data_IF_418091786190
#
_entry.id   IF_418091786190
#
_cell.length_a   1.000
_cell.length_b   1.000
_cell.length_c   1.000
_cell.angle_alpha   90.00
_cell.angle_beta   90.00
_cell.angle_gamma   90.00
#
_symmetry.space_group_name_H-M   'P 1'
#
loop_
_entity.id
_entity.type
_entity.pdbx_description
1 polymer ?
2 non-polymer ?
3 water ?
#
# COMPACT_ATOMS: atom_id res chain seq x y z
N UNK A 1 16.88 3.94 -11.61
CA UNK A 1 15.50 3.46 -11.29
C UNK A 1 15.00 4.02 -9.95
N UNK A 2 13.69 4.31 -9.86
CA UNK A 2 13.13 4.83 -8.62
C UNK A 2 13.18 3.79 -7.51
N UNK A 3 13.12 4.23 -6.26
CA UNK A 3 13.18 3.33 -5.12
C UNK A 3 11.90 2.51 -5.08
N UNK A 4 10.85 3.05 -5.66
CA UNK A 4 9.59 2.35 -5.62
C UNK A 4 8.63 2.86 -6.66
N UNK A 5 7.78 1.97 -7.14
CA UNK A 5 6.77 2.34 -8.11
C UNK A 5 5.53 1.59 -7.73
N UNK A 6 4.38 2.22 -7.97
CA UNK A 6 3.11 1.60 -7.68
C UNK A 6 2.19 2.07 -8.82
N UNK A 7 2.01 1.22 -9.82
CA UNK A 7 1.18 1.61 -10.96
C UNK A 7 -0.27 1.95 -10.65
N UNK A 8 -0.74 1.62 -9.46
CA UNK A 8 -2.11 1.95 -9.08
C UNK A 8 -2.20 3.47 -8.95
N UNK A 9 -1.05 4.08 -8.65
CA UNK A 9 -0.98 5.52 -8.45
C UNK A 9 -1.09 6.29 -9.75
N UNK A 10 -0.85 5.60 -10.86
CA UNK A 10 -0.94 6.25 -12.15
C UNK A 10 -2.16 5.80 -12.92
N UNK A 11 -3.16 5.31 -12.18
CA UNK A 11 -4.42 4.87 -12.76
C UNK A 11 -4.33 3.77 -13.80
N UNK A 12 -3.30 2.93 -13.70
CA UNK A 12 -3.11 1.84 -14.64
C UNK A 12 -3.60 0.50 -14.16
N UNK A 13 -4.22 0.46 -13.00
CA UNK A 13 -4.70 -0.81 -12.46
C UNK A 13 -6.18 -0.78 -12.14
N UNK A 14 -6.90 -1.76 -12.66
CA UNK A 14 -8.34 -1.85 -12.41
C UNK A 14 -8.60 -2.49 -11.04
N UNK A 15 -9.88 -2.56 -10.67
CA UNK A 15 -10.23 -3.14 -9.39
C UNK A 15 -9.91 -4.63 -9.33
N UNK A 16 -9.65 -5.11 -8.12
CA UNK A 16 -9.34 -6.51 -7.86
C UNK A 16 -10.53 -7.37 -8.22
N UNK A 17 -10.31 -8.45 -8.97
CA UNK A 17 -11.40 -9.35 -9.37
C UNK A 17 -11.45 -10.59 -8.47
N UNK A 18 -12.56 -11.35 -8.56
CA UNK A 18 -12.74 -12.55 -7.74
C UNK A 18 -12.98 -13.74 -8.65
N UNK A 19 -11.96 -14.58 -8.82
CA UNK A 19 -12.09 -15.71 -9.73
C UNK A 19 -13.10 -16.82 -9.37
N UNK A 20 -13.50 -16.93 -8.11
CA UNK A 20 -14.44 -17.98 -7.76
C UNK A 20 -13.78 -19.35 -7.94
N UNK A 21 -14.59 -20.41 -8.04
CA UNK A 21 -14.05 -21.76 -8.17
C UNK A 21 -13.79 -22.17 -9.64
N UNK A 22 -12.93 -21.39 -10.27
CA UNK A 22 -12.50 -21.56 -11.67
C UNK A 22 -11.05 -21.11 -11.64
N UNK A 23 -10.13 -22.01 -11.99
CA UNK A 23 -8.72 -21.70 -11.96
C UNK A 23 -8.25 -20.82 -13.10
N UNK A 24 -8.91 -19.68 -13.25
CA UNK A 24 -8.59 -18.72 -14.32
C UNK A 24 -7.57 -17.65 -13.90
N UNK A 25 -6.72 -17.96 -12.92
CA UNK A 25 -5.71 -17.02 -12.44
C UNK A 25 -4.85 -16.48 -13.58
N UNK A 26 -4.52 -17.35 -14.53
CA UNK A 26 -3.71 -16.99 -15.68
C UNK A 26 -4.41 -15.93 -16.59
N UNK A 27 -5.73 -16.05 -16.69
CA UNK A 27 -6.50 -15.12 -17.50
C UNK A 27 -6.53 -13.72 -16.88
N UNK A 28 -6.74 -13.64 -15.56
CA UNK A 28 -6.77 -12.37 -14.87
C UNK A 28 -5.38 -11.71 -14.91
N UNK A 29 -4.33 -12.50 -14.66
CA UNK A 29 -2.95 -11.99 -14.71
C UNK A 29 -2.68 -11.39 -16.12
N UNK A 30 -3.18 -12.05 -17.15
CA UNK A 30 -2.99 -11.59 -18.52
C UNK A 30 -3.74 -10.29 -18.83
N UNK A 31 -5.04 -10.23 -18.53
CA UNK A 31 -5.79 -8.99 -18.84
C UNK A 31 -5.24 -7.84 -17.98
N UNK A 32 -4.93 -8.11 -16.72
CA UNK A 32 -4.37 -7.08 -15.85
C UNK A 32 -3.14 -6.45 -16.46
N UNK A 33 -2.31 -7.23 -17.13
CA UNK A 33 -1.11 -6.66 -17.72
C UNK A 33 -1.47 -5.83 -18.95
N UNK A 34 -2.46 -6.30 -19.72
CA UNK A 34 -2.83 -5.56 -20.91
C UNK A 34 -3.61 -4.28 -20.57
N UNK A 35 -4.41 -4.33 -19.51
CA UNK A 35 -5.19 -3.18 -19.07
C UNK A 35 -4.32 -1.93 -18.84
N UNK A 36 -3.14 -2.13 -18.24
CA UNK A 36 -2.21 -1.03 -17.97
C UNK A 36 -1.61 -0.42 -19.26
N UNK A 37 -1.33 -1.27 -20.24
CA UNK A 37 -0.78 -0.83 -21.51
C UNK A 37 -1.84 0.00 -22.27
N UNK A 38 -3.09 -0.43 -22.17
CA UNK A 38 -4.21 0.27 -22.81
C UNK A 38 -4.31 1.69 -22.28
N UNK A 39 -4.32 1.82 -20.95
CA UNK A 39 -4.38 3.12 -20.29
C UNK A 39 -3.19 3.97 -20.77
N UNK A 40 -1.98 3.43 -20.68
CA UNK A 40 -0.82 4.20 -21.11
C UNK A 40 -0.86 4.65 -22.56
N UNK A 41 -1.55 3.91 -23.42
CA UNK A 41 -1.59 4.25 -24.84
C UNK A 41 -2.83 5.02 -25.32
N UNK A 42 -3.90 4.97 -24.55
CA UNK A 42 -5.12 5.66 -24.93
C UNK A 42 -5.64 6.59 -23.84
N UNK A 43 -4.94 6.64 -22.71
CA UNK A 43 -5.37 7.47 -21.60
C UNK A 43 -6.59 6.92 -20.88
N UNK A 44 -7.14 5.80 -21.36
CA UNK A 44 -8.34 5.22 -20.74
C UNK A 44 -8.13 3.87 -20.04
N UNK A 45 -8.80 3.69 -18.90
CA UNK A 45 -8.70 2.45 -18.13
C UNK A 45 -9.99 1.64 -18.17
N UNK A 46 -9.93 0.46 -18.78
CA UNK A 46 -11.09 -0.40 -18.87
C UNK A 46 -10.69 -1.83 -18.49
N UNK A 47 -11.50 -2.51 -17.68
CA UNK A 47 -11.16 -3.87 -17.32
C UNK A 47 -11.50 -4.73 -18.52
N UNK A 48 -10.56 -5.57 -18.92
CA UNK A 48 -10.75 -6.43 -20.06
C UNK A 48 -11.38 -7.77 -19.63
N UNK A 49 -11.93 -8.49 -20.60
CA UNK A 49 -12.64 -9.74 -20.35
C UNK A 49 -11.79 -10.98 -20.09
N UNK A 50 -11.76 -11.44 -18.84
CA UNK A 50 -10.99 -12.65 -18.55
C UNK A 50 -11.77 -13.84 -19.13
N UNK A 51 -13.10 -13.72 -19.14
CA UNK A 51 -13.96 -14.77 -19.67
C UNK A 51 -13.67 -15.02 -21.15
N UNK A 52 -13.31 -13.95 -21.87
CA UNK A 52 -12.97 -14.07 -23.28
C UNK A 52 -11.81 -15.07 -23.40
N UNK A 53 -10.74 -14.87 -22.65
CA UNK A 53 -9.60 -15.79 -22.67
C UNK A 53 -9.96 -17.23 -22.23
N UNK A 54 -10.73 -17.37 -21.15
CA UNK A 54 -11.13 -18.70 -20.67
C UNK A 54 -11.91 -19.48 -21.75
N UNK A 55 -12.83 -18.81 -22.43
CA UNK A 55 -13.63 -19.47 -23.46
C UNK A 55 -12.96 -19.60 -24.82
N UNK A 56 -12.17 -18.60 -25.22
CA UNK A 56 -11.56 -18.62 -26.56
C UNK A 56 -10.10 -19.01 -26.75
N UNK A 57 -9.27 -18.76 -25.75
CA UNK A 57 -7.87 -19.09 -25.86
C UNK A 57 -7.74 -20.47 -25.24
N UNK A 58 -8.04 -21.51 -26.02
CA UNK A 58 -8.04 -22.85 -25.48
C UNK A 58 -6.94 -23.81 -25.90
N UNK A 59 -7.34 -25.00 -26.35
CA UNK A 59 -6.43 -26.06 -26.77
C UNK A 59 -5.26 -25.60 -27.63
N UNK A 60 -5.57 -24.87 -28.69
CA UNK A 60 -4.57 -24.34 -29.61
C UNK A 60 -3.44 -23.60 -28.87
N UNK A 61 -3.80 -22.97 -27.76
CA UNK A 61 -2.85 -22.20 -26.97
C UNK A 61 -2.36 -22.95 -25.74
N UNK A 62 -2.71 -24.22 -25.66
CA UNK A 62 -2.31 -25.05 -24.55
C UNK A 62 -3.02 -24.70 -23.27
N UNK A 63 -4.09 -23.91 -23.34
CA UNK A 63 -4.83 -23.50 -22.16
C UNK A 63 -6.03 -24.40 -21.90
N UNK A 64 -6.42 -24.51 -20.63
CA UNK A 64 -7.54 -25.36 -20.24
C UNK A 64 -8.64 -24.64 -19.44
N UNK A 65 -8.91 -23.38 -19.76
CA UNK A 65 -9.95 -22.65 -19.07
C UNK A 65 -9.85 -22.65 -17.56
N UNK A 66 -10.88 -23.18 -16.91
CA UNK A 66 -10.93 -23.23 -15.46
C UNK A 66 -9.90 -24.22 -14.91
N UNK A 67 -9.25 -24.95 -15.80
CA UNK A 67 -8.24 -25.90 -15.33
C UNK A 67 -6.82 -25.44 -15.52
N UNK A 68 -6.64 -24.16 -15.88
CA UNK A 68 -5.29 -23.62 -16.01
C UNK A 68 -4.85 -23.14 -17.38
N UNK A 69 -3.84 -22.28 -17.39
CA UNK A 69 -3.34 -21.75 -18.65
C UNK A 69 -2.05 -20.99 -18.49
N UNK A 70 -1.66 -20.24 -19.52
CA UNK A 70 -0.42 -19.47 -19.52
C UNK A 70 -0.70 -18.03 -19.96
N UNK A 71 -0.04 -17.07 -19.31
CA UNK A 71 -0.23 -15.68 -19.66
C UNK A 71 0.39 -15.41 -21.02
N UNK A 72 1.54 -16.01 -21.29
CA UNK A 72 2.20 -15.82 -22.58
C UNK A 72 1.30 -16.22 -23.77
N UNK A 73 0.67 -17.40 -23.70
CA UNK A 73 -0.15 -17.84 -24.82
C UNK A 73 -1.49 -17.15 -24.85
N UNK A 74 -1.87 -16.52 -23.74
CA UNK A 74 -3.13 -15.79 -23.71
C UNK A 74 -2.88 -14.49 -24.51
N UNK A 75 -1.68 -13.92 -24.38
CA UNK A 75 -1.31 -12.72 -25.14
C UNK A 75 -1.31 -13.09 -26.63
N UNK A 76 -0.77 -14.25 -26.93
CA UNK A 76 -0.69 -14.77 -28.31
C UNK A 76 -2.09 -14.88 -28.93
N UNK A 77 -3.06 -15.30 -28.14
CA UNK A 77 -4.43 -15.40 -28.62
C UNK A 77 -4.99 -14.01 -28.99
N UNK A 78 -4.62 -12.97 -28.23
CA UNK A 78 -5.13 -11.63 -28.50
C UNK A 78 -4.50 -11.11 -29.77
N UNK A 79 -3.24 -11.42 -29.96
CA UNK A 79 -2.52 -11.01 -31.16
C UNK A 79 -3.12 -11.71 -32.40
N UNK A 80 -3.45 -12.99 -32.26
CA UNK A 80 -4.03 -13.76 -33.37
C UNK A 80 -5.46 -13.32 -33.67
N UNK A 81 -6.24 -13.16 -32.61
CA UNK A 81 -7.63 -12.77 -32.70
C UNK A 81 -7.83 -11.33 -33.11
N UNK A 82 -6.76 -10.55 -33.08
CA UNK A 82 -6.84 -9.13 -33.43
C UNK A 82 -7.66 -8.38 -32.37
N UNK A 83 -7.75 -8.94 -31.17
CA UNK A 83 -8.48 -8.22 -30.15
C UNK A 83 -9.09 -8.99 -29.00
N UNK A 84 -9.50 -8.26 -27.97
CA UNK A 84 -10.14 -8.86 -26.83
C UNK A 84 -11.25 -7.92 -26.36
N UNK A 85 -12.38 -8.48 -25.96
CA UNK A 85 -13.51 -7.66 -25.51
C UNK A 85 -13.36 -7.10 -24.11
N UNK A 86 -14.21 -6.12 -23.79
CA UNK A 86 -14.19 -5.53 -22.46
C UNK A 86 -14.94 -6.48 -21.53
N UNK A 87 -14.67 -6.37 -20.24
CA UNK A 87 -15.33 -7.21 -19.26
C UNK A 87 -16.84 -6.92 -19.30
N UNK A 88 -17.16 -5.63 -19.46
CA UNK A 88 -18.55 -5.19 -19.50
C UNK A 88 -19.35 -5.91 -20.58
N UNK A 89 -18.77 -6.12 -21.76
CA UNK A 89 -19.51 -6.80 -22.83
C UNK A 89 -19.44 -8.32 -22.72
N UNK A 90 -18.40 -8.83 -22.08
CA UNK A 90 -18.18 -10.27 -21.95
C UNK A 90 -17.80 -10.57 -20.51
N UNK A 91 -18.78 -10.60 -19.59
CA UNK A 91 -18.65 -10.85 -18.15
C UNK A 91 -18.09 -12.20 -17.70
N UNK A 92 -17.51 -12.17 -16.50
CA UNK A 92 -16.91 -13.35 -15.91
C UNK A 92 -17.98 -14.22 -15.23
N UNK A 93 -18.01 -15.47 -15.64
CA UNK A 93 -18.98 -16.44 -15.15
C UNK A 93 -18.35 -17.51 -14.26
N UNK A 94 -17.02 -17.54 -14.20
CA UNK A 94 -16.28 -18.53 -13.42
C UNK A 94 -16.61 -19.94 -13.90
N UNK A 95 -16.85 -20.08 -15.21
CA UNK A 95 -17.17 -21.36 -15.81
C UNK A 95 -16.61 -21.39 -17.21
N UNK A 96 -16.45 -22.60 -17.75
CA UNK A 96 -15.96 -22.75 -19.11
C UNK A 96 -17.18 -22.64 -20.00
N UNK A 97 -17.15 -21.70 -20.94
CA UNK A 97 -18.27 -21.50 -21.86
C UNK A 97 -17.80 -21.60 -23.32
N UNK A 98 -18.75 -21.47 -24.24
CA UNK A 98 -18.39 -21.50 -25.65
C UNK A 98 -17.86 -20.12 -25.95
N UNK A 99 -16.89 -20.05 -26.83
CA UNK A 99 -16.32 -18.77 -27.19
C UNK A 99 -17.39 -17.89 -27.80
N UNK A 100 -17.69 -16.76 -27.16
CA UNK A 100 -18.69 -15.87 -27.72
C UNK A 100 -18.08 -14.47 -27.92
N UNK A 101 -16.86 -14.44 -28.45
CA UNK A 101 -16.17 -13.18 -28.73
C UNK A 101 -16.90 -12.38 -29.82
N UNK A 102 -17.02 -11.07 -29.63
CA UNK A 102 -17.68 -10.22 -30.60
C UNK A 102 -16.75 -9.05 -30.89
N UNK A 103 -16.25 -9.01 -32.12
CA UNK A 103 -15.35 -7.92 -32.50
C UNK A 103 -15.99 -6.55 -32.28
N UNK A 104 -17.31 -6.47 -32.31
CA UNK A 104 -18.02 -5.21 -32.10
C UNK A 104 -17.67 -4.60 -30.74
N UNK A 105 -17.34 -5.45 -29.78
CA UNK A 105 -17.03 -4.96 -28.45
C UNK A 105 -15.55 -4.98 -28.11
N UNK A 106 -14.71 -5.05 -29.12
CA UNK A 106 -13.27 -5.09 -28.86
C UNK A 106 -12.85 -3.87 -28.05
N UNK A 107 -12.17 -4.09 -26.94
CA UNK A 107 -11.72 -2.99 -26.08
C UNK A 107 -10.20 -2.80 -26.12
N UNK A 108 -9.48 -3.74 -26.73
CA UNK A 108 -8.02 -3.62 -26.83
C UNK A 108 -7.42 -4.63 -27.80
N UNK A 109 -6.21 -4.34 -28.24
CA UNK A 109 -5.47 -5.22 -29.14
C UNK A 109 -4.09 -5.42 -28.50
N UNK A 110 -3.31 -6.32 -29.08
CA UNK A 110 -1.98 -6.62 -28.59
C UNK A 110 -1.10 -6.87 -29.82
N UNK A 111 0.07 -6.24 -29.89
CA UNK A 111 0.91 -6.46 -31.05
C UNK A 111 2.02 -7.46 -30.77
N UNK A 112 2.40 -7.60 -29.50
CA UNK A 112 3.44 -8.55 -29.11
C UNK A 112 3.52 -8.71 -27.59
N UNK A 113 4.44 -9.55 -27.15
CA UNK A 113 4.68 -9.72 -25.73
C UNK A 113 6.13 -10.12 -25.57
N UNK A 114 6.70 -9.71 -24.45
CA UNK A 114 8.10 -9.97 -24.14
C UNK A 114 8.22 -10.91 -22.94
N UNK A 115 9.15 -11.84 -23.01
CA UNK A 115 9.37 -12.78 -21.91
C UNK A 115 10.69 -12.38 -21.28
N UNK A 116 10.72 -12.28 -19.95
CA UNK A 116 11.94 -11.89 -19.24
C UNK A 116 12.82 -13.11 -18.88
N UNK A 117 14.15 -12.88 -18.70
CA UNK A 117 15.14 -13.93 -18.37
C UNK A 117 14.82 -14.63 -17.06
N UNK A 118 14.87 -15.95 -17.08
CA UNK A 118 14.57 -16.76 -15.89
C UNK A 118 15.31 -16.34 -14.62
N UNK A 119 14.55 -16.15 -13.55
CA UNK A 119 15.09 -15.84 -12.25
C UNK A 119 15.78 -14.53 -11.99
N UNK A 120 15.75 -13.61 -12.96
CA UNK A 120 16.41 -12.31 -12.83
C UNK A 120 15.52 -11.24 -12.23
N UNK A 121 15.55 -11.08 -10.92
CA UNK A 121 14.70 -10.07 -10.29
C UNK A 121 15.14 -8.64 -10.60
N UNK A 122 16.40 -8.49 -10.99
CA UNK A 122 16.91 -7.17 -11.32
C UNK A 122 16.30 -6.75 -12.65
N UNK A 123 16.16 -7.69 -13.58
CA UNK A 123 15.57 -7.37 -14.87
C UNK A 123 14.06 -7.13 -14.69
N UNK A 124 13.41 -7.87 -13.81
CA UNK A 124 11.97 -7.68 -13.56
C UNK A 124 11.76 -6.27 -13.02
N UNK A 125 12.68 -5.86 -12.18
CA UNK A 125 12.64 -4.53 -11.58
C UNK A 125 12.66 -3.45 -12.67
N UNK A 126 13.56 -3.55 -13.62
CA UNK A 126 13.61 -2.54 -14.67
C UNK A 126 12.33 -2.49 -15.47
N UNK A 127 11.84 -3.67 -15.86
CA UNK A 127 10.62 -3.82 -16.62
C UNK A 127 9.42 -3.22 -15.89
N UNK A 128 9.30 -3.50 -14.60
CA UNK A 128 8.19 -2.96 -13.83
C UNK A 128 8.29 -1.44 -13.74
N UNK A 129 9.51 -0.90 -13.65
CA UNK A 129 9.67 0.55 -13.56
C UNK A 129 9.51 1.24 -14.92
N UNK A 130 10.06 0.64 -15.99
CA UNK A 130 9.99 1.23 -17.32
C UNK A 130 8.82 0.84 -18.22
N UNK A 131 8.38 -0.42 -18.18
CA UNK A 131 7.30 -0.85 -19.07
C UNK A 131 5.90 -0.87 -18.48
N UNK A 132 5.72 -1.48 -17.31
CA UNK A 132 4.41 -1.52 -16.70
C UNK A 132 4.27 -2.79 -15.87
N UNK A 133 3.05 -3.10 -15.40
CA UNK A 133 2.82 -4.30 -14.59
C UNK A 133 3.23 -5.53 -15.40
N UNK A 134 3.83 -6.51 -14.74
CA UNK A 134 4.28 -7.70 -15.43
C UNK A 134 3.55 -8.93 -14.90
N UNK A 135 3.13 -9.82 -15.80
CA UNK A 135 2.46 -11.05 -15.41
C UNK A 135 3.54 -12.03 -14.96
N UNK A 136 3.32 -12.72 -13.84
CA UNK A 136 4.35 -13.63 -13.38
C UNK A 136 3.69 -14.85 -12.81
N UNK A 137 4.46 -15.91 -12.59
CA UNK A 137 3.90 -17.09 -11.95
C UNK A 137 4.58 -17.20 -10.60
N UNK A 138 3.88 -17.68 -9.58
CA UNK A 138 4.48 -17.91 -8.25
C UNK A 138 3.94 -19.21 -7.66
N UNK A 139 4.69 -19.75 -6.71
CA UNK A 139 4.30 -20.94 -5.96
C UNK A 139 3.41 -20.37 -4.83
N UNK A 140 2.11 -20.65 -4.92
CA UNK A 140 1.16 -20.18 -3.92
C UNK A 140 0.47 -21.39 -3.22
N UNK A 141 1.14 -22.53 -3.21
CA UNK A 141 0.63 -23.77 -2.58
C UNK A 141 0.92 -23.94 -1.09
N UNK A 142 0.97 -22.85 -0.32
CA UNK A 142 1.22 -23.00 1.10
C UNK A 142 0.16 -22.24 1.86
N UNK A 143 -0.32 -22.81 2.95
CA UNK A 143 -1.35 -22.15 3.75
C UNK A 143 -1.01 -20.73 4.12
N UNK A 144 0.29 -20.42 4.26
CA UNK A 144 0.67 -19.06 4.63
C UNK A 144 0.25 -18.03 3.58
N UNK A 145 0.20 -18.44 2.33
CA UNK A 145 -0.17 -17.55 1.23
C UNK A 145 -1.68 -17.34 1.27
N UNK A 146 -2.40 -18.43 1.47
CA UNK A 146 -3.85 -18.38 1.57
C UNK A 146 -4.24 -17.46 2.78
N UNK A 147 -3.49 -17.56 3.87
CA UNK A 147 -3.78 -16.79 5.11
C UNK A 147 -3.14 -15.41 5.23
N UNK A 148 -2.41 -14.99 4.19
CA UNK A 148 -1.73 -13.68 4.20
C UNK A 148 -2.62 -12.48 4.51
N UNK A 149 -2.19 -11.66 5.47
CA UNK A 149 -2.95 -10.48 5.88
C UNK A 149 -2.22 -9.17 5.57
N UNK A 150 -0.97 -9.05 5.96
CA UNK A 150 -0.28 -7.80 5.70
C UNK A 150 1.22 -8.00 5.89
N UNK A 151 2.01 -7.02 5.46
CA UNK A 151 3.45 -7.13 5.61
C UNK A 151 4.16 -7.71 4.39
N UNK A 152 5.43 -8.09 4.55
CA UNK A 152 6.21 -8.66 3.45
C UNK A 152 6.22 -10.17 3.59
N UNK A 153 5.63 -10.84 2.61
CA UNK A 153 5.50 -12.28 2.64
C UNK A 153 6.76 -13.05 2.31
N UNK A 154 7.14 -13.95 3.20
CA UNK A 154 8.30 -14.79 2.98
C UNK A 154 7.94 -16.15 3.57
N UNK A 155 8.01 -17.19 2.76
CA UNK A 155 7.65 -18.55 3.19
C UNK A 155 8.86 -19.41 2.97
N UNK A 156 9.56 -19.80 4.05
CA UNK A 156 10.74 -20.64 3.87
C UNK A 156 10.49 -21.95 3.12
N UNK A 157 9.25 -22.43 3.10
CA UNK A 157 8.97 -23.65 2.34
C UNK A 157 8.69 -23.39 0.85
N UNK A 158 8.72 -22.14 0.41
CA UNK A 158 8.43 -21.88 -1.00
C UNK A 158 9.39 -22.52 -1.95
N UNK A 159 8.91 -22.82 -3.16
CA UNK A 159 9.73 -23.42 -4.21
C UNK A 159 9.64 -22.60 -5.51
N UNK A 160 10.43 -23.01 -6.48
CA UNK A 160 10.48 -22.38 -7.79
C UNK A 160 9.38 -22.92 -8.70
N UNK A 161 8.73 -24.01 -8.30
CA UNK A 161 7.66 -24.63 -9.09
C UNK A 161 6.40 -23.78 -9.02
N UNK A 162 6.19 -22.90 -9.99
CA UNK A 162 5.05 -22.01 -9.97
C UNK A 162 3.71 -22.68 -10.36
N UNK A 163 2.61 -22.17 -9.81
CA UNK A 163 1.29 -22.76 -10.04
C UNK A 163 0.18 -21.73 -9.99
N UNK A 164 0.55 -20.46 -9.83
CA UNK A 164 -0.46 -19.42 -9.73
C UNK A 164 -0.06 -18.25 -10.58
N UNK A 165 -0.98 -17.77 -11.42
CA UNK A 165 -0.65 -16.63 -12.25
C UNK A 165 -1.18 -15.37 -11.61
N UNK A 166 -0.29 -14.38 -11.37
CA UNK A 166 -0.66 -13.11 -10.73
C UNK A 166 -0.02 -11.94 -11.47
N UNK A 167 -0.12 -10.74 -10.92
CA UNK A 167 0.41 -9.55 -11.60
C UNK A 167 1.28 -8.67 -10.70
N UNK A 168 2.49 -8.37 -11.13
CA UNK A 168 3.34 -7.53 -10.31
C UNK A 168 3.04 -6.07 -10.74
N UNK A 169 2.45 -5.26 -9.85
CA UNK A 169 2.11 -3.89 -10.20
C UNK A 169 3.03 -2.85 -9.58
N UNK A 170 4.08 -3.30 -8.90
CA UNK A 170 5.01 -2.35 -8.32
C UNK A 170 6.04 -2.99 -7.43
N UNK A 171 6.85 -2.16 -6.76
CA UNK A 171 7.86 -2.65 -5.82
C UNK A 171 8.24 -1.51 -4.88
N UNK A 172 8.95 -1.84 -3.82
CA UNK A 172 9.33 -0.82 -2.87
C UNK A 172 9.91 -1.46 -1.63
N UNK A 173 9.84 -0.74 -0.52
CA UNK A 173 10.35 -1.26 0.72
C UNK A 173 9.39 -0.85 1.84
N UNK A 174 9.34 -1.68 2.87
CA UNK A 174 8.48 -1.43 4.02
C UNK A 174 9.45 -1.40 5.18
N UNK A 175 9.77 -0.17 5.58
CA UNK A 175 10.72 0.17 6.62
C UNK A 175 12.05 -0.58 6.29
N UNK A 176 12.45 -0.51 5.00
CA UNK A 176 13.66 -1.18 4.55
C UNK A 176 13.54 -2.58 3.91
N UNK A 177 12.53 -3.35 4.29
CA UNK A 177 12.30 -4.72 3.75
C UNK A 177 11.84 -4.63 2.30
N UNK A 178 12.61 -5.14 1.34
CA UNK A 178 12.21 -5.08 -0.07
C UNK A 178 11.12 -6.08 -0.49
N UNK A 179 10.16 -5.60 -1.29
CA UNK A 179 9.06 -6.46 -1.74
C UNK A 179 8.56 -6.19 -3.17
N UNK A 180 7.75 -7.09 -3.68
CA UNK A 180 7.11 -6.90 -4.98
C UNK A 180 5.62 -6.68 -4.64
N UNK A 181 4.98 -5.67 -5.22
CA UNK A 181 3.56 -5.44 -4.95
C UNK A 181 2.81 -6.31 -5.95
N UNK A 182 2.01 -7.25 -5.47
CA UNK A 182 1.34 -8.20 -6.36
C UNK A 182 -0.17 -8.18 -6.29
N UNK A 183 -0.82 -7.96 -7.43
CA UNK A 183 -2.27 -7.95 -7.51
C UNK A 183 -2.73 -9.40 -7.67
N UNK A 184 -3.56 -9.86 -6.74
CA UNK A 184 -4.06 -11.23 -6.80
C UNK A 184 -5.47 -11.17 -7.40
N UNK A 185 -6.08 -12.33 -7.59
CA UNK A 185 -7.44 -12.39 -8.15
C UNK A 185 -8.39 -13.20 -7.25
N UNK A 186 -8.31 -13.00 -5.95
CA UNK A 186 -9.17 -13.73 -5.01
C UNK A 186 -10.05 -12.77 -4.24
N UNK A 187 -10.34 -11.64 -4.85
CA UNK A 187 -11.21 -10.68 -4.20
C UNK A 187 -10.50 -9.71 -3.29
N UNK A 188 -11.24 -8.68 -2.86
CA UNK A 188 -10.75 -7.64 -1.97
C UNK A 188 -10.44 -8.15 -0.56
N UNK A 189 -11.06 -9.25 -0.15
CA UNK A 189 -10.85 -9.79 1.19
C UNK A 189 -9.56 -10.56 1.43
N UNK A 190 -8.83 -10.80 0.35
CA UNK A 190 -7.56 -11.48 0.45
C UNK A 190 -6.52 -10.39 0.72
N UNK A 191 -5.56 -10.70 1.59
CA UNK A 191 -4.47 -9.79 1.91
C UNK A 191 -4.72 -8.30 2.09
N UNK A 192 -3.90 -7.46 1.46
CA UNK A 192 -4.12 -6.04 1.62
C UNK A 192 -5.07 -5.57 0.53
N UNK A 193 -6.37 -5.66 0.81
CA UNK A 193 -7.35 -5.22 -0.17
C UNK A 193 -7.14 -5.93 -1.52
N UNK A 194 -6.79 -7.21 -1.48
CA UNK A 194 -6.61 -7.96 -2.72
C UNK A 194 -5.18 -8.11 -3.22
N UNK A 195 -4.25 -7.38 -2.62
CA UNK A 195 -2.86 -7.43 -3.00
C UNK A 195 -2.05 -8.16 -1.94
N UNK A 196 -0.84 -8.57 -2.32
CA UNK A 196 0.08 -9.23 -1.38
C UNK A 196 1.47 -8.71 -1.70
N UNK A 197 2.26 -8.41 -0.67
CA UNK A 197 3.62 -7.91 -0.90
C UNK A 197 4.60 -9.04 -0.68
N UNK A 198 5.22 -9.51 -1.76
CA UNK A 198 6.11 -10.64 -1.68
C UNK A 198 7.58 -10.26 -1.59
N UNK A 199 8.37 -11.09 -0.89
CA UNK A 199 9.79 -10.83 -0.72
C UNK A 199 10.53 -10.69 -2.05
N UNK A 200 11.30 -9.61 -2.14
CA UNK A 200 12.09 -9.29 -3.33
C UNK A 200 13.56 -9.44 -2.96
N UNK A 201 14.38 -9.91 -3.90
CA UNK A 201 15.83 -10.08 -3.70
C UNK A 201 16.22 -11.10 -2.64
N UNK A 202 15.41 -12.15 -2.54
CA UNK A 202 15.65 -13.21 -1.57
C UNK A 202 15.70 -14.49 -2.40
N UNK A 203 16.55 -14.49 -3.42
CA UNK A 203 16.76 -15.66 -4.26
C UNK A 203 15.64 -16.20 -5.12
N UNK A 204 14.91 -15.32 -5.79
CA UNK A 204 13.80 -15.74 -6.63
C UNK A 204 12.77 -16.48 -5.77
N UNK A 205 12.41 -15.84 -4.67
CA UNK A 205 11.46 -16.38 -3.70
C UNK A 205 10.13 -16.74 -4.34
N UNK A 206 9.68 -17.96 -4.10
CA UNK A 206 8.42 -18.50 -4.65
C UNK A 206 8.37 -18.47 -6.17
N UNK A 207 9.53 -18.44 -6.81
CA UNK A 207 9.58 -18.42 -8.27
C UNK A 207 9.08 -17.14 -8.94
N UNK A 208 8.95 -16.05 -8.19
CA UNK A 208 8.44 -14.77 -8.70
C UNK A 208 9.07 -14.35 -10.03
N UNK A 209 10.36 -14.55 -10.25
CA UNK A 209 10.93 -14.14 -11.54
C UNK A 209 11.18 -15.32 -12.47
N UNK A 210 10.54 -16.46 -12.20
CA UNK A 210 10.71 -17.67 -13.02
C UNK A 210 10.05 -17.65 -14.40
N UNK A 211 8.88 -17.04 -14.49
CA UNK A 211 8.11 -17.03 -15.74
C UNK A 211 7.41 -15.67 -15.91
N UNK A 212 8.18 -14.60 -16.21
CA UNK A 212 7.57 -13.30 -16.36
C UNK A 212 7.42 -12.82 -17.79
N UNK A 213 6.31 -12.15 -18.06
CA UNK A 213 6.06 -11.64 -19.40
C UNK A 213 5.14 -10.42 -19.32
N UNK A 214 5.18 -9.59 -20.36
CA UNK A 214 4.28 -8.42 -20.44
C UNK A 214 3.96 -8.16 -21.91
N UNK A 215 2.73 -7.69 -22.18
CA UNK A 215 2.29 -7.39 -23.54
C UNK A 215 2.60 -5.95 -23.97
N UNK A 216 2.43 -5.67 -25.26
CA UNK A 216 2.66 -4.33 -25.81
C UNK A 216 1.64 -4.08 -26.91
N UNK A 217 0.93 -2.97 -26.80
CA UNK A 217 -0.10 -2.61 -27.77
C UNK A 217 0.50 -2.08 -29.06
N UNK B 1 5.56 -2.13 32.80
CA UNK B 1 5.81 -1.63 31.40
C UNK B 1 7.16 -2.11 30.84
N UNK B 2 7.20 -2.48 29.55
CA UNK B 2 8.45 -2.94 28.96
C UNK B 2 9.50 -1.81 28.87
N UNK B 3 10.77 -2.19 28.80
CA UNK B 3 11.85 -1.21 28.72
C UNK B 3 11.86 -0.55 27.36
N UNK B 4 11.28 -1.25 26.40
CA UNK B 4 11.21 -0.74 25.06
C UNK B 4 10.06 -1.36 24.27
N UNK B 5 9.52 -0.59 23.34
CA UNK B 5 8.43 -1.02 22.51
C UNK B 5 8.71 -0.42 21.14
N UNK B 6 8.42 -1.18 20.09
CA UNK B 6 8.60 -0.72 18.71
C UNK B 6 7.45 -1.33 17.94
N UNK B 7 6.39 -0.55 17.72
CA UNK B 7 5.23 -1.03 16.99
C UNK B 7 5.48 -1.47 15.57
N UNK B 8 6.61 -1.07 15.00
CA UNK B 8 6.92 -1.48 13.65
C UNK B 8 7.19 -2.97 13.68
N UNK B 9 7.72 -3.47 14.80
CA UNK B 9 8.01 -4.89 14.89
C UNK B 9 6.78 -5.76 14.93
N UNK B 10 5.66 -5.13 15.23
CA UNK B 10 4.40 -5.84 15.34
C UNK B 10 3.53 -5.70 14.12
N UNK B 11 4.07 -5.13 13.07
CA UNK B 11 3.31 -5.00 11.83
C UNK B 11 2.22 -3.95 11.90
N UNK B 12 2.33 -3.00 12.84
CA UNK B 12 1.33 -1.95 12.99
C UNK B 12 1.69 -0.60 12.36
N UNK B 13 2.76 -0.53 11.59
CA UNK B 13 3.16 0.73 10.99
C UNK B 13 3.49 0.68 9.49
N UNK B 14 2.87 1.55 8.71
CA UNK B 14 3.08 1.58 7.27
C UNK B 14 4.39 2.28 6.87
N UNK B 15 4.74 2.18 5.58
CA UNK B 15 5.94 2.82 5.06
C UNK B 15 5.81 4.32 5.32
N UNK B 16 6.92 4.96 5.60
CA UNK B 16 6.89 6.40 5.85
C UNK B 16 6.45 7.10 4.56
N UNK B 17 5.61 8.15 4.70
CA UNK B 17 5.08 8.87 3.54
C UNK B 17 5.85 10.17 3.28
N UNK B 18 5.61 10.79 2.14
CA UNK B 18 6.29 12.02 1.77
C UNK B 18 5.25 13.11 1.56
N UNK B 19 5.19 14.09 2.46
CA UNK B 19 4.17 15.13 2.34
C UNK B 19 4.42 16.20 1.27
N UNK B 20 5.66 16.35 0.82
CA UNK B 20 5.93 17.35 -0.20
C UNK B 20 5.69 18.78 0.28
N UNK B 21 5.32 19.69 -0.62
CA UNK B 21 5.11 21.08 -0.25
C UNK B 21 3.67 21.35 0.20
N UNK B 22 3.19 20.49 1.09
CA UNK B 22 1.84 20.62 1.61
C UNK B 22 1.97 20.37 3.11
N UNK B 23 1.45 21.26 3.93
CA UNK B 23 1.57 21.10 5.37
C UNK B 23 0.51 20.17 5.93
N UNK B 24 0.53 18.95 5.41
CA UNK B 24 -0.41 17.92 5.81
C UNK B 24 0.20 17.03 6.90
N UNK B 25 1.16 17.56 7.67
CA UNK B 25 1.80 16.72 8.74
C UNK B 25 0.74 16.15 9.67
N UNK B 26 -0.21 17.02 10.04
CA UNK B 26 -1.28 16.64 10.93
C UNK B 26 -2.12 15.46 10.39
N UNK B 27 -2.38 15.46 9.08
CA UNK B 27 -3.17 14.38 8.46
C UNK B 27 -2.41 13.08 8.47
N UNK B 28 -1.11 13.13 8.16
CA UNK B 28 -0.32 11.90 8.17
C UNK B 28 -0.21 11.35 9.58
N UNK B 29 -0.03 12.23 10.58
CA UNK B 29 0.07 11.82 11.97
C UNK B 29 -1.21 11.09 12.37
N UNK B 30 -2.36 11.67 12.03
CA UNK B 30 -3.65 11.04 12.36
C UNK B 30 -3.90 9.68 11.69
N UNK B 31 -3.66 9.56 10.38
CA UNK B 31 -3.91 8.26 9.69
C UNK B 31 -2.94 7.21 10.22
N UNK B 32 -1.71 7.63 10.50
CA UNK B 32 -0.70 6.73 11.02
C UNK B 32 -1.21 6.12 12.33
N UNK B 33 -1.79 6.94 13.22
CA UNK B 33 -2.29 6.43 14.50
C UNK B 33 -3.45 5.46 14.27
N UNK B 34 -4.35 5.81 13.36
CA UNK B 34 -5.49 4.92 13.11
C UNK B 34 -5.04 3.62 12.41
N UNK B 35 -4.09 3.71 11.50
CA UNK B 35 -3.59 2.54 10.80
C UNK B 35 -3.19 1.45 11.77
N UNK B 36 -2.56 1.83 12.88
CA UNK B 36 -2.14 0.88 13.90
C UNK B 36 -3.32 0.19 14.62
N UNK B 37 -4.38 0.95 14.90
CA UNK B 37 -5.56 0.42 15.55
C UNK B 37 -6.28 -0.57 14.61
N UNK B 38 -6.26 -0.28 13.29
CA UNK B 38 -6.91 -1.15 12.29
C UNK B 38 -6.23 -2.50 12.32
N UNK B 39 -4.91 -2.48 12.37
CA UNK B 39 -4.13 -3.70 12.43
C UNK B 39 -4.43 -4.45 13.71
N UNK B 40 -4.44 -3.74 14.84
CA UNK B 40 -4.71 -4.40 16.10
C UNK B 40 -6.12 -4.91 16.25
N UNK B 41 -7.08 -4.33 15.54
CA UNK B 41 -8.44 -4.79 15.68
C UNK B 41 -8.94 -5.69 14.56
N UNK B 42 -8.19 -5.79 13.46
CA UNK B 42 -8.63 -6.63 12.35
C UNK B 42 -7.53 -7.48 11.73
N UNK B 43 -6.31 -7.34 12.24
CA UNK B 43 -5.21 -8.12 11.72
C UNK B 43 -4.68 -7.61 10.38
N UNK B 44 -5.38 -6.67 9.76
CA UNK B 44 -4.90 -6.15 8.46
C UNK B 44 -4.35 -4.73 8.56
N UNK B 45 -3.26 -4.49 7.86
CA UNK B 45 -2.61 -3.19 7.83
C UNK B 45 -2.77 -2.56 6.44
N UNK B 46 -3.50 -1.45 6.35
CA UNK B 46 -3.72 -0.75 5.09
C UNK B 46 -3.41 0.75 5.30
N UNK B 47 -2.66 1.36 4.39
CA UNK B 47 -2.37 2.79 4.55
C UNK B 47 -3.67 3.52 4.28
N UNK B 48 -4.01 4.43 5.18
CA UNK B 48 -5.25 5.19 5.08
C UNK B 48 -5.00 6.53 4.38
N UNK B 49 -6.07 7.10 3.82
CA UNK B 49 -5.98 8.33 3.03
C UNK B 49 -5.73 9.64 3.77
N UNK B 50 -4.49 10.15 3.71
CA UNK B 50 -4.24 11.42 4.37
C UNK B 50 -4.97 12.51 3.55
N UNK B 51 -5.03 12.32 2.23
CA UNK B 51 -5.70 13.27 1.32
C UNK B 51 -7.19 13.43 1.67
N UNK B 52 -7.85 12.33 1.96
CA UNK B 52 -9.25 12.32 2.37
C UNK B 52 -9.42 13.34 3.54
N UNK B 53 -8.46 13.40 4.45
CA UNK B 53 -8.56 14.33 5.58
C UNK B 53 -8.30 15.77 5.17
N UNK B 54 -7.31 15.95 4.30
CA UNK B 54 -6.94 17.27 3.81
C UNK B 54 -8.12 17.91 3.08
N UNK B 55 -8.83 17.14 2.25
CA UNK B 55 -9.95 17.65 1.46
C UNK B 55 -11.28 17.73 2.21
N UNK B 56 -11.51 16.84 3.17
CA UNK B 56 -12.81 16.80 3.82
C UNK B 56 -12.94 17.25 5.28
N UNK B 57 -11.86 17.15 6.06
CA UNK B 57 -11.92 17.57 7.47
C UNK B 57 -11.45 19.02 7.45
N UNK B 58 -12.35 19.92 7.06
CA UNK B 58 -11.96 21.32 6.94
C UNK B 58 -12.42 22.32 8.00
N UNK B 59 -12.92 23.47 7.55
CA UNK B 59 -13.34 24.56 8.44
C UNK B 59 -14.19 24.13 9.62
N UNK B 60 -15.06 23.15 9.39
CA UNK B 60 -15.92 22.63 10.43
C UNK B 60 -15.08 22.07 11.57
N UNK B 61 -13.95 21.49 11.21
CA UNK B 61 -13.08 20.89 12.20
C UNK B 61 -11.90 21.79 12.60
N UNK B 62 -11.90 23.00 12.04
CA UNK B 62 -10.85 23.96 12.33
C UNK B 62 -9.59 23.66 11.56
N UNK B 63 -9.66 22.79 10.55
CA UNK B 63 -8.47 22.48 9.77
C UNK B 63 -8.37 23.26 8.48
N UNK B 64 -7.14 23.47 8.02
CA UNK B 64 -6.89 24.23 6.80
C UNK B 64 -6.12 23.48 5.70
N UNK B 65 -6.32 22.18 5.60
CA UNK B 65 -5.64 21.43 4.55
C UNK B 65 -4.13 21.60 4.50
N UNK B 66 -3.60 22.10 3.38
CA UNK B 66 -2.16 22.29 3.26
C UNK B 66 -1.63 23.42 4.15
N UNK B 67 -2.54 24.17 4.78
CA UNK B 67 -2.13 25.24 5.67
C UNK B 67 -2.11 24.84 7.15
N UNK B 68 -2.32 23.55 7.41
CA UNK B 68 -2.29 23.07 8.79
C UNK B 68 -3.60 22.60 9.37
N UNK B 69 -3.48 21.78 10.40
CA UNK B 69 -4.65 21.24 11.04
C UNK B 69 -4.32 20.56 12.35
N UNK B 70 -5.27 19.80 12.89
CA UNK B 70 -5.10 19.11 14.17
C UNK B 70 -5.44 17.62 14.06
N UNK B 71 -4.70 16.77 14.76
CA UNK B 71 -4.97 15.34 14.70
C UNK B 71 -6.27 15.02 15.45
N UNK B 72 -6.52 15.69 16.57
CA UNK B 72 -7.75 15.44 17.36
C UNK B 72 -9.00 15.70 16.52
N UNK B 73 -9.04 16.83 15.81
CA UNK B 73 -10.25 17.11 15.03
C UNK B 73 -10.34 16.27 13.74
N UNK B 74 -9.21 15.69 13.34
CA UNK B 74 -9.19 14.82 12.18
C UNK B 74 -9.91 13.55 12.67
N UNK B 75 -9.59 13.11 13.88
CA UNK B 75 -10.24 11.90 14.42
C UNK B 75 -11.76 12.16 14.50
N UNK B 76 -12.14 13.34 14.99
CA UNK B 76 -13.56 13.66 15.09
C UNK B 76 -14.22 13.57 13.70
N UNK B 77 -13.52 14.01 12.65
CA UNK B 77 -14.14 13.90 11.33
C UNK B 77 -14.38 12.42 10.96
N UNK B 78 -13.39 11.55 11.21
CA UNK B 78 -13.59 10.16 10.84
C UNK B 78 -14.80 9.60 11.58
N UNK B 79 -14.95 9.98 12.84
CA UNK B 79 -16.09 9.53 13.65
C UNK B 79 -17.40 10.04 13.03
N UNK B 80 -17.51 11.35 12.78
CA UNK B 80 -18.74 11.90 12.20
C UNK B 80 -19.00 11.33 10.83
N UNK B 81 -17.97 11.23 10.01
CA UNK B 81 -18.13 10.75 8.65
C UNK B 81 -18.39 9.24 8.57
N UNK B 82 -18.18 8.55 9.68
CA UNK B 82 -18.36 7.10 9.75
C UNK B 82 -17.39 6.36 8.83
N UNK B 83 -16.19 6.91 8.66
CA UNK B 83 -15.20 6.25 7.84
C UNK B 83 -14.16 7.12 7.15
N UNK B 84 -13.13 6.45 6.63
CA UNK B 84 -12.05 7.07 5.89
C UNK B 84 -11.63 6.06 4.82
N UNK B 85 -11.28 6.55 3.63
CA UNK B 85 -10.87 5.69 2.52
C UNK B 85 -9.44 5.23 2.63
N UNK B 86 -9.09 4.18 1.89
CA UNK B 86 -7.71 3.71 1.94
C UNK B 86 -6.92 4.68 1.10
N UNK B 87 -5.62 4.68 1.31
CA UNK B 87 -4.75 5.58 0.56
C UNK B 87 -4.77 5.18 -0.91
N UNK B 88 -4.82 3.87 -1.17
CA UNK B 88 -4.84 3.37 -2.54
C UNK B 88 -6.03 3.92 -3.32
N UNK B 89 -7.20 4.01 -2.69
CA UNK B 89 -8.38 4.50 -3.38
C UNK B 89 -8.51 6.02 -3.48
N UNK B 90 -7.86 6.73 -2.56
CA UNK B 90 -7.91 8.17 -2.49
C UNK B 90 -6.46 8.65 -2.27
N UNK B 91 -5.62 8.56 -3.32
CA UNK B 91 -4.18 8.93 -3.38
C UNK B 91 -3.88 10.36 -2.91
N UNK B 92 -2.67 10.53 -2.37
CA UNK B 92 -2.21 11.81 -1.85
C UNK B 92 -1.65 12.68 -2.99
N UNK B 93 -2.17 13.88 -3.14
CA UNK B 93 -1.72 14.76 -4.21
C UNK B 93 -0.92 15.99 -3.73
N UNK B 94 -0.79 16.13 -2.41
CA UNK B 94 -0.12 17.27 -1.75
C UNK B 94 -0.73 18.62 -2.18
N UNK B 95 -2.06 18.66 -2.19
CA UNK B 95 -2.79 19.86 -2.56
C UNK B 95 -4.19 19.81 -2.02
N UNK B 96 -4.78 20.97 -1.86
CA UNK B 96 -6.13 21.06 -1.38
C UNK B 96 -7.09 20.75 -2.51
N UNK B 97 -7.93 19.74 -2.33
CA UNK B 97 -8.90 19.35 -3.35
C UNK B 97 -10.33 19.32 -2.80
N UNK B 98 -11.31 19.17 -3.69
CA UNK B 98 -12.68 19.06 -3.21
C UNK B 98 -12.72 17.69 -2.57
N UNK B 99 -13.59 17.55 -1.59
CA UNK B 99 -13.77 16.29 -0.89
C UNK B 99 -14.28 15.25 -1.88
N UNK B 100 -13.60 14.11 -1.95
CA UNK B 100 -14.01 13.07 -2.88
C UNK B 100 -14.18 11.75 -2.14
N UNK B 101 -14.54 11.83 -0.87
CA UNK B 101 -14.78 10.65 -0.03
C UNK B 101 -15.86 9.75 -0.63
N UNK B 102 -15.61 8.44 -0.62
CA UNK B 102 -16.59 7.47 -1.14
C UNK B 102 -16.70 6.31 -0.15
N UNK B 103 -17.87 6.14 0.45
CA UNK B 103 -18.05 5.04 1.38
C UNK B 103 -17.81 3.68 0.72
N UNK B 104 -17.90 3.58 -0.61
CA UNK B 104 -17.65 2.27 -1.22
C UNK B 104 -16.21 1.84 -1.03
N UNK B 105 -15.34 2.76 -0.61
CA UNK B 105 -13.94 2.38 -0.41
C UNK B 105 -13.46 2.58 1.01
N UNK B 106 -14.41 2.62 1.94
CA UNK B 106 -14.06 2.80 3.35
C UNK B 106 -13.13 1.68 3.78
N UNK B 107 -12.05 2.01 4.48
CA UNK B 107 -11.11 1.00 4.92
C UNK B 107 -10.96 1.02 6.44
N UNK B 108 -11.58 1.98 7.10
CA UNK B 108 -11.50 2.05 8.55
C UNK B 108 -12.51 3.02 9.11
N UNK B 109 -12.83 2.84 10.38
CA UNK B 109 -13.74 3.73 11.07
C UNK B 109 -13.04 4.14 12.36
N UNK B 110 -13.72 4.95 13.15
CA UNK B 110 -13.19 5.41 14.42
C UNK B 110 -14.40 5.68 15.31
N UNK B 111 -14.37 5.26 16.58
CA UNK B 111 -15.51 5.52 17.44
C UNK B 111 -15.26 6.60 18.51
N UNK B 112 -13.99 6.83 18.85
CA UNK B 112 -13.62 7.86 19.84
C UNK B 112 -12.11 8.08 19.84
N UNK B 113 -11.66 9.14 20.50
CA UNK B 113 -10.22 9.37 20.62
C UNK B 113 -9.96 9.89 22.03
N UNK B 114 -8.78 9.60 22.57
CA UNK B 114 -8.39 10.03 23.90
C UNK B 114 -7.27 11.07 23.86
N UNK B 115 -7.38 12.07 24.71
CA UNK B 115 -6.36 13.09 24.78
C UNK B 115 -5.58 12.88 26.08
N UNK B 116 -4.26 12.90 25.99
CA UNK B 116 -3.41 12.69 27.16
C UNK B 116 -3.07 14.01 27.87
N UNK B 117 -2.78 13.96 29.19
CA UNK B 117 -2.44 15.12 30.04
C UNK B 117 -1.23 15.85 29.52
N UNK B 118 -1.32 17.18 29.49
CA UNK B 118 -0.23 18.02 29.03
C UNK B 118 1.14 17.72 29.69
N UNK B 119 2.15 17.56 28.85
CA UNK B 119 3.51 17.34 29.29
C UNK B 119 3.85 16.12 30.09
N UNK B 120 2.91 15.18 30.26
CA UNK B 120 3.17 13.96 31.04
C UNK B 120 3.81 12.85 30.19
N UNK B 121 5.13 12.70 30.26
CA UNK B 121 5.79 11.67 29.48
C UNK B 121 5.60 10.28 30.07
N UNK B 122 5.30 10.23 31.36
CA UNK B 122 5.07 8.99 32.04
C UNK B 122 3.77 8.42 31.50
N UNK B 123 2.74 9.25 31.39
CA UNK B 123 1.47 8.77 30.85
C UNK B 123 1.60 8.43 29.37
N UNK B 124 2.38 9.23 28.64
CA UNK B 124 2.57 8.97 27.21
C UNK B 124 3.20 7.60 27.04
N UNK B 125 4.16 7.28 27.90
CA UNK B 125 4.83 6.00 27.85
C UNK B 125 3.85 4.83 28.05
N UNK B 126 2.89 4.98 28.97
CA UNK B 126 1.93 3.93 29.23
C UNK B 126 1.01 3.68 28.04
N UNK B 127 0.55 4.77 27.44
CA UNK B 127 -0.34 4.71 26.30
C UNK B 127 0.40 4.06 25.12
N UNK B 128 1.68 4.38 24.93
CA UNK B 128 2.43 3.78 23.83
C UNK B 128 2.66 2.29 24.07
N UNK B 129 2.90 1.88 25.31
CA UNK B 129 3.10 0.44 25.57
C UNK B 129 1.77 -0.34 25.50
N UNK B 130 0.72 0.21 26.12
CA UNK B 130 -0.57 -0.47 26.20
C UNK B 130 -1.63 -0.22 25.13
N UNK B 131 -1.66 0.96 24.52
CA UNK B 131 -2.71 1.24 23.52
C UNK B 131 -2.23 1.20 22.08
N UNK B 132 -1.09 1.83 21.80
CA UNK B 132 -0.57 1.84 20.45
C UNK B 132 0.11 3.16 20.12
N UNK B 133 0.48 3.38 18.86
CA UNK B 133 1.13 4.60 18.41
C UNK B 133 0.26 5.80 18.80
N UNK B 134 0.89 6.88 19.24
CA UNK B 134 0.17 8.08 19.67
C UNK B 134 0.54 9.30 18.82
N UNK B 135 -0.45 10.04 18.33
CA UNK B 135 -0.22 11.25 17.55
C UNK B 135 0.25 12.34 18.54
N UNK B 136 1.27 13.11 18.18
CA UNK B 136 1.78 14.15 19.07
C UNK B 136 2.21 15.36 18.23
N UNK B 137 2.41 16.51 18.86
CA UNK B 137 2.89 17.66 18.11
C UNK B 137 4.25 17.96 18.70
N UNK B 138 5.21 18.45 17.89
CA UNK B 138 6.54 18.82 18.42
C UNK B 138 7.09 20.09 17.77
N UNK B 139 8.00 20.79 18.44
CA UNK B 139 8.66 21.98 17.88
C UNK B 139 9.72 21.44 16.90
N UNK B 140 9.50 21.58 15.60
CA UNK B 140 10.48 21.08 14.64
C UNK B 140 11.13 22.17 13.80
N UNK B 141 10.94 23.41 14.25
CA UNK B 141 11.46 24.62 13.59
C UNK B 141 12.94 24.93 13.82
N UNK B 142 13.80 23.91 13.86
CA UNK B 142 15.22 24.15 14.06
C UNK B 142 15.97 23.38 13.02
N UNK B 143 17.08 23.95 12.52
CA UNK B 143 17.85 23.25 11.49
C UNK B 143 18.34 21.86 11.90
N UNK B 144 18.63 21.66 13.18
CA UNK B 144 19.08 20.34 13.65
C UNK B 144 18.03 19.25 13.37
N UNK B 145 16.73 19.59 13.43
CA UNK B 145 15.67 18.61 13.19
C UNK B 145 15.65 18.21 11.72
N UNK B 146 15.75 19.21 10.87
CA UNK B 146 15.78 19.04 9.42
C UNK B 146 16.97 18.16 8.99
N UNK B 147 18.11 18.36 9.65
CA UNK B 147 19.36 17.66 9.33
C UNK B 147 19.65 16.36 10.10
N UNK B 148 18.72 15.93 10.95
CA UNK B 148 18.91 14.71 11.75
C UNK B 148 19.23 13.45 10.94
N UNK B 149 20.25 12.70 11.38
CA UNK B 149 20.61 11.48 10.67
C UNK B 149 20.42 10.25 11.57
N UNK B 150 20.97 10.30 12.78
CA UNK B 150 20.90 9.17 13.71
C UNK B 150 21.19 9.58 15.16
N UNK B 151 21.07 8.65 16.10
CA UNK B 151 21.33 9.00 17.49
C UNK B 151 20.08 9.52 18.18
N UNK B 152 20.21 10.04 19.39
CA UNK B 152 19.05 10.56 20.11
C UNK B 152 19.07 12.08 20.02
N UNK B 153 18.04 12.61 19.37
CA UNK B 153 17.92 14.05 19.14
C UNK B 153 17.62 14.89 20.36
N UNK B 154 18.47 15.89 20.60
CA UNK B 154 18.29 16.82 21.70
C UNK B 154 18.73 18.18 21.18
N UNK B 155 17.84 19.16 21.22
CA UNK B 155 18.12 20.52 20.72
C UNK B 155 17.92 21.52 21.87
N UNK B 156 19.01 22.03 22.45
CA UNK B 156 18.81 22.98 23.55
C UNK B 156 17.87 24.16 23.27
N UNK B 157 17.81 24.61 22.02
CA UNK B 157 16.91 25.71 21.67
C UNK B 157 15.45 25.29 21.45
N UNK B 158 15.16 24.01 21.61
CA UNK B 158 13.80 23.56 21.40
C UNK B 158 12.85 24.21 22.39
N UNK B 159 11.61 24.43 21.98
CA UNK B 159 10.64 25.01 22.88
C UNK B 159 9.43 24.09 23.03
N UNK B 160 8.45 24.58 23.78
CA UNK B 160 7.22 23.86 24.03
C UNK B 160 6.13 24.26 23.02
N UNK B 161 6.44 25.23 22.15
CA UNK B 161 5.44 25.67 21.18
C UNK B 161 5.48 24.71 19.98
N UNK B 162 4.58 23.73 19.97
CA UNK B 162 4.53 22.71 18.90
C UNK B 162 4.05 23.26 17.54
N UNK B 163 4.59 22.75 16.44
CA UNK B 163 4.21 23.22 15.11
C UNK B 163 4.26 22.11 14.06
N UNK B 164 4.60 20.91 14.50
CA UNK B 164 4.70 19.77 13.61
C UNK B 164 3.95 18.58 14.20
N UNK B 165 3.09 17.96 13.39
CA UNK B 165 2.36 16.81 13.89
C UNK B 165 3.04 15.56 13.41
N UNK B 166 3.36 14.65 14.34
CA UNK B 166 4.05 13.41 14.00
C UNK B 166 3.46 12.26 14.79
N UNK B 167 4.10 11.11 14.74
CA UNK B 167 3.57 9.91 15.41
C UNK B 167 4.63 9.16 16.24
N UNK B 168 4.31 8.85 17.49
CA UNK B 168 5.25 8.12 18.35
C UNK B 168 4.90 6.65 18.16
N UNK B 169 5.83 5.86 17.63
CA UNK B 169 5.55 4.45 17.39
C UNK B 169 6.35 3.55 18.30
N UNK B 170 7.02 4.14 19.28
CA UNK B 170 7.81 3.35 20.21
C UNK B 170 8.66 4.18 21.15
N UNK B 171 9.44 3.49 21.97
CA UNK B 171 10.33 4.17 22.91
C UNK B 171 11.36 3.14 23.34
N UNK B 172 12.47 3.63 23.88
CA UNK B 172 13.53 2.73 24.30
C UNK B 172 14.72 3.55 24.80
N UNK B 173 15.89 2.96 24.74
CA UNK B 173 17.07 3.69 25.19
C UNK B 173 18.23 3.21 24.36
N UNK B 174 19.05 4.16 23.94
CA UNK B 174 20.22 3.87 23.13
C UNK B 174 21.40 3.92 24.09
N UNK B 175 21.84 2.74 24.54
CA UNK B 175 22.97 2.63 25.49
C UNK B 175 22.80 3.60 26.65
N UNK B 176 21.60 3.64 27.23
CA UNK B 176 21.36 4.55 28.34
C UNK B 176 20.73 5.91 28.00
N UNK B 177 20.66 6.27 26.72
CA UNK B 177 20.02 7.55 26.31
C UNK B 177 18.57 7.24 25.99
N UNK B 178 17.63 7.69 26.81
CA UNK B 178 16.23 7.37 26.56
C UNK B 178 15.65 8.15 25.38
N UNK B 179 14.80 7.51 24.59
CA UNK B 179 14.21 8.23 23.47
C UNK B 179 12.82 7.78 23.11
N UNK B 180 12.17 8.61 22.30
CA UNK B 180 10.87 8.30 21.75
C UNK B 180 11.16 8.03 20.28
N UNK B 181 10.60 6.95 19.73
CA UNK B 181 10.78 6.64 18.31
C UNK B 181 9.64 7.40 17.57
N UNK B 182 10.01 8.31 16.69
CA UNK B 182 9.00 9.12 16.00
C UNK B 182 9.02 8.92 14.52
N UNK B 183 7.83 8.74 13.99
CA UNK B 183 7.65 8.56 12.58
C UNK B 183 7.28 9.93 12.02
N UNK B 184 8.13 10.40 11.10
CA UNK B 184 7.94 11.67 10.43
C UNK B 184 7.27 11.43 9.08
N UNK B 185 6.87 12.51 8.41
CA UNK B 185 6.25 12.38 7.11
C UNK B 185 7.01 13.16 6.01
N UNK B 186 8.35 13.04 6.03
CA UNK B 186 9.17 13.72 5.01
C UNK B 186 9.93 12.74 4.13
N UNK B 187 9.38 11.54 3.97
CA UNK B 187 10.01 10.55 3.11
C UNK B 187 10.95 9.68 3.89
N UNK B 188 11.25 8.50 3.37
CA UNK B 188 12.17 7.62 4.10
C UNK B 188 13.65 7.97 4.02
N UNK B 189 14.00 9.10 3.38
CA UNK B 189 15.40 9.51 3.30
C UNK B 189 15.75 10.39 4.50
N UNK B 190 14.73 10.87 5.21
CA UNK B 190 14.94 11.65 6.41
C UNK B 190 15.32 10.66 7.55
N UNK B 191 16.29 11.06 8.39
CA UNK B 191 16.72 10.23 9.50
C UNK B 191 16.93 8.77 9.16
N UNK B 192 16.42 7.87 10.00
CA UNK B 192 16.58 6.45 9.73
C UNK B 192 15.29 5.87 9.16
N UNK B 193 15.23 5.76 7.83
CA UNK B 193 14.05 5.22 7.14
C UNK B 193 12.82 6.09 7.35
N UNK B 194 13.01 7.38 7.62
CA UNK B 194 11.89 8.29 7.83
C UNK B 194 11.53 8.58 9.28
N UNK B 195 12.28 7.97 10.20
CA UNK B 195 12.10 8.10 11.66
C UNK B 195 13.19 8.90 12.34
N UNK B 196 12.87 9.43 13.51
CA UNK B 196 13.83 10.19 14.30
C UNK B 196 13.67 9.80 15.77
N UNK B 197 14.78 9.62 16.48
CA UNK B 197 14.69 9.29 17.89
C UNK B 197 14.85 10.57 18.68
N UNK B 198 13.80 10.97 19.40
CA UNK B 198 13.81 12.23 20.17
C UNK B 198 13.98 12.00 21.65
N UNK B 199 14.65 12.93 22.34
CA UNK B 199 14.90 12.79 23.77
C UNK B 199 13.64 12.62 24.62
N UNK B 200 13.66 11.56 25.42
CA UNK B 200 12.59 11.20 26.34
C UNK B 200 13.04 11.55 27.76
N UNK B 201 12.06 11.92 28.60
CA UNK B 201 12.29 12.28 29.99
C UNK B 201 13.31 13.40 30.21
N UNK B 202 13.29 14.37 29.32
CA UNK B 202 14.21 15.49 29.45
C UNK B 202 13.40 16.77 29.63
N UNK B 203 12.32 16.69 30.40
CA UNK B 203 11.49 17.86 30.67
C UNK B 203 10.61 18.27 29.49
N UNK B 204 9.90 17.30 28.92
CA UNK B 204 8.99 17.55 27.78
C UNK B 204 9.68 18.24 26.62
N UNK B 205 10.83 17.69 26.26
CA UNK B 205 11.65 18.21 25.18
C UNK B 205 10.90 18.38 23.86
N UNK B 206 10.97 19.60 23.33
CA UNK B 206 10.33 19.95 22.07
C UNK B 206 8.83 19.81 22.14
N UNK B 207 8.29 19.77 23.35
CA UNK B 207 6.85 19.66 23.51
C UNK B 207 6.26 18.31 23.12
N UNK B 208 7.10 17.28 23.04
CA UNK B 208 6.70 15.92 22.68
C UNK B 208 5.41 15.46 23.41
N UNK B 209 5.22 15.84 24.66
CA UNK B 209 4.00 15.40 25.33
C UNK B 209 3.02 16.51 25.54
N UNK B 210 3.19 17.62 24.81
CA UNK B 210 2.23 18.71 24.99
C UNK B 210 0.83 18.45 24.44
N UNK B 211 0.73 17.74 23.31
CA UNK B 211 -0.58 17.57 22.66
C UNK B 211 -0.70 16.16 22.09
N UNK B 212 -0.79 15.15 22.97
CA UNK B 212 -0.90 13.76 22.53
C UNK B 212 -2.31 13.23 22.49
N UNK B 213 -2.59 12.38 21.51
CA UNK B 213 -3.92 11.76 21.37
C UNK B 213 -3.87 10.48 20.56
N UNK B 214 -4.82 9.59 20.82
CA UNK B 214 -4.88 8.37 20.05
C UNK B 214 -6.35 8.00 19.78
N UNK B 215 -6.61 7.38 18.63
CA UNK B 215 -8.00 7.02 18.34
C UNK B 215 -8.25 5.58 18.73
N UNK B 216 -9.52 5.19 18.65
CA UNK B 216 -9.90 3.81 18.91
C UNK B 216 -11.03 3.42 17.97
N UNK B 217 -10.99 2.18 17.49
CA UNK B 217 -12.02 1.70 16.58
C UNK B 217 -13.10 1.07 17.45
X LIG C 1 -1.07 -22.96 -15.05
X LIG C 1 -1.57 -24.24 -14.99
X LIG C 1 -2.12 -24.65 -13.94
X LIG C 1 -1.54 -25.15 -16.03
X LIG C 1 -2.16 -26.54 -15.82
X LIG C 1 -2.95 -27.06 -17.01
X LIG C 1 -2.22 -26.78 -18.30
X LIG C 1 -1.86 -25.37 -18.47
X LIG C 1 -0.95 -24.89 -17.36
X LIG C 1 -1.20 -22.08 -13.86
X LIG C 1 -2.67 -21.82 -13.68
X LIG C 1 -3.37 -21.55 -14.64
X LIG C 1 -3.12 -21.90 -12.42
X LIG C 1 -4.53 -21.70 -12.06
X LIG C 1 -4.66 -20.49 -11.15
X LIG C 1 -3.96 -20.69 -9.76
X LIG C 1 -5.26 -20.71 -8.48
X LIG C 1 -6.40 -21.69 -8.82
X LIG C 1 -5.86 -19.35 -8.14
X LIG C 1 -4.55 -21.36 -6.98
X LIG C 1 -5.34 -21.63 -5.83
X LIG C 1 -4.72 -22.08 -4.60
X LIG C 1 -3.34 -22.29 -4.52
X LIG C 1 -2.55 -22.08 -5.65
X LIG C 1 -3.14 -21.64 -6.88
X LIG C 1 -5.03 -23.03 -11.42
X LIG C 1 -5.10 -24.17 -12.43
X LIG C 1 -5.52 -25.50 -11.86
X LIG C 1 -6.90 -25.88 -11.80
X LIG C 1 -7.29 -27.14 -11.25
X LIG C 1 -6.30 -28.03 -10.75
X LIG C 1 -4.92 -27.66 -10.79
X LIG C 1 -4.52 -26.40 -11.35
X LIG C 1 -0.56 -20.70 -14.04
X LIG C 1 0.87 -20.68 -14.52
X LIG C 1 1.64 -21.80 -13.88
X LIG C 1 1.47 -19.37 -14.35
X LIG D 1 -1.13 22.79 12.99
X LIG D 1 -1.15 24.03 12.41
X LIG D 1 -0.13 24.47 11.87
X LIG D 1 -2.24 24.80 12.39
X LIG D 1 -2.19 26.19 11.71
X LIG D 1 -3.43 26.60 11.04
X LIG D 1 -4.54 26.36 11.96
X LIG D 1 -4.75 24.95 12.25
X LIG D 1 -3.56 24.41 13.00
X LIG D 1 0.09 21.96 12.95
X LIG D 1 0.31 21.61 11.48
X LIG D 1 -0.67 21.20 10.81
X LIG D 1 1.54 21.76 10.95
X LIG D 1 1.83 21.47 9.53
X LIG D 1 2.81 20.31 9.42
X LIG D 1 4.23 20.64 10.01
X LIG D 1 5.41 20.69 8.60
X LIG D 1 4.94 21.63 7.45
X LIG D 1 5.87 19.34 8.01
X LIG D 1 6.90 21.47 9.20
X LIG D 1 7.98 21.74 8.33
X LIG D 1 9.20 22.33 8.82
X LIG D 1 9.34 22.65 10.20
X LIG D 1 8.29 22.39 11.09
X LIG D 1 7.08 21.80 10.61
X LIG D 1 2.33 22.79 8.86
X LIG D 1 1.24 23.89 8.80
X LIG D 1 1.69 25.23 8.19
X LIG D 1 1.48 25.52 6.80
X LIG D 1 1.90 26.79 6.24
X LIG D 1 2.52 27.76 7.06
X LIG D 1 2.72 27.46 8.45
X LIG D 1 2.32 26.21 9.02
X LIG D 1 -0.09 20.65 13.73
X LIG D 1 -0.35 20.83 15.22
X LIG D 1 0.84 21.76 15.91
X LIG D 1 -0.43 19.53 16.01
#
# INVERSE_FOLDING_TARGET
LPDSVDWREKGCVTEVKYQGSCGACWAFSAVGALEAQLKLKTGKLVTLSAQNLVDCSTEKYGNKGCNGGFMTTAFQYIIDNKGIDSDASYPYKAMDQKCQYDSKYRAATCSKYTELPYGREDVLKEAVANKGPVSVGVDARHPSFFLYRSGVYYEPSCTQNVNHGVLVVGYGDLNGKEYWLVKNSWGHNFGEEGYIRMARNKGNHCGIASFPSYPEI
LPDSVDWREKGCVTEVKYQGSCGACWAFSAVGALEAQLKLKTGKLVTLSAQNLVDCSTEKYGNKGCNGGFMTTAFQYIIDNKGIDSDASYPYKAMDQKCQYDSKYRAATCSKYTELPYGREDVLKEAVANKGPVSVGVDARHPSFFLYRSGVYYEPSCTQNVNHGVLVVGYGDLNGKEYWLVKNSWGHNFGEEGYIRMARNKGNHCGIASFPSYPEI
C1P N1 C15 O16 N9 C14 C13 O12 C11 C10 C2 C3 O4 N28 C19 C18 C17 S33 O34 O35 C32 C36 C37 C29 C30 C31 C20 C21 C22 C23 C24 C25 C26 C27 C5 C6 C7 C8
C1P N1 C15 O16 N9 C14 C13 O12 C11 C10 C2 C3 O4 N28 C19 C18 C17 S33 O34 O35 C32 C36 C37 C29 C30 C31 C20 C21 C22 C23 C24 C25 C26 C27 C5 C6 C7 C8
#
